data_IF_842063657600
#
_entry.id   IF_842063657600
#
_cell.length_a   1.000
_cell.length_b   1.000
_cell.length_c   1.000
_cell.angle_alpha   90.00
_cell.angle_beta   90.00
_cell.angle_gamma   90.00
#
_symmetry.space_group_name_H-M   'P 1'
#
loop_
_entity.id
_entity.type
_entity.pdbx_description
1 polymer ?
#
# COMPACT_ATOMS: atom_id res chain seq x y z
N UNK A 1 -3.11 -60.87 31.23
CA UNK A 1 -1.75 -60.74 30.85
C UNK A 1 -2.15 -59.17 29.94
N UNK A 2 -1.62 -58.06 30.56
CA UNK A 2 -1.83 -56.82 29.62
C UNK A 2 -0.70 -56.12 29.43
N UNK A 3 -1.15 -55.78 28.15
CA UNK A 3 -0.71 -55.32 27.16
C UNK A 3 -0.75 -53.41 26.50
N UNK A 4 0.70 -52.86 28.00
CA UNK A 4 0.08 -51.41 27.65
C UNK A 4 0.58 -51.05 26.46
N UNK A 5 -0.71 -50.14 25.54
CA UNK A 5 -0.30 -49.57 24.29
C UNK A 5 -0.16 -48.18 24.82
N UNK A 6 1.25 -47.47 25.20
CA UNK A 6 1.77 -46.10 25.19
C UNK A 6 1.55 -45.34 23.94
N UNK A 7 0.42 -44.75 24.06
CA UNK A 7 0.05 -43.53 22.71
C UNK A 7 0.76 -42.44 22.83
N UNK A 8 2.34 -42.83 22.25
CA UNK A 8 2.94 -41.39 22.13
C UNK A 8 2.23 -40.31 20.89
N UNK A 9 1.92 -38.93 21.33
CA UNK A 9 1.40 -38.91 20.36
C UNK A 9 2.67 -38.45 19.68
N UNK A 10 2.59 -38.80 18.19
CA UNK A 10 3.42 -38.74 16.84
C UNK A 10 3.24 -37.01 16.56
N UNK A 11 3.90 -36.06 16.94
CA UNK A 11 3.66 -34.62 16.30
C UNK A 11 3.70 -35.47 14.34
N UNK A 12 3.53 -34.92 13.37
CA UNK A 12 3.50 -34.68 12.08
C UNK A 12 4.67 -34.30 11.88
N UNK A 13 5.92 -35.22 10.66
CA UNK A 13 7.88 -35.04 10.82
C UNK A 13 7.00 -33.51 10.03
N UNK A 14 7.29 -32.51 10.42
CA UNK A 14 7.33 -31.63 9.31
C UNK A 14 8.57 -31.79 8.28
N UNK A 15 8.02 -31.63 6.75
CA UNK A 15 9.08 -31.93 6.06
C UNK A 15 9.94 -31.31 5.99
N UNK A 16 11.49 -31.94 5.33
CA UNK A 16 12.87 -31.29 5.36
C UNK A 16 13.25 -30.27 4.45
N UNK A 17 12.06 -29.51 3.97
CA UNK A 17 12.25 -28.66 2.97
C UNK A 17 11.51 -27.38 4.56
N UNK A 18 11.47 -27.40 5.46
CA UNK A 18 11.18 -26.16 6.62
C UNK A 18 12.11 -25.82 6.79
N UNK A 19 12.95 -26.86 6.92
CA UNK A 19 14.75 -26.94 7.97
C UNK A 19 15.69 -26.43 7.47
N UNK A 20 15.37 -26.00 5.69
CA UNK A 20 16.60 -25.40 5.20
C UNK A 20 16.33 -23.64 5.35
N UNK A 21 15.03 -23.18 5.41
CA UNK A 21 14.52 -21.85 5.78
C UNK A 21 14.65 -21.35 6.87
N UNK A 22 14.88 -22.21 8.42
CA UNK A 22 15.32 -21.80 9.55
C UNK A 22 16.75 -22.07 9.81
N UNK A 23 17.75 -22.39 8.75
CA UNK A 23 18.82 -22.76 9.18
C UNK A 23 19.94 -21.53 9.04
N UNK A 24 19.47 -20.48 8.57
CA UNK A 24 20.18 -19.07 8.00
C UNK A 24 20.11 -18.39 8.69
N UNK A 25 19.47 -17.99 10.05
CA UNK A 25 19.33 -17.19 10.78
C UNK A 25 19.07 -17.48 12.45
N UNK A 26 19.68 -18.07 13.01
CA UNK A 26 19.96 -18.21 14.72
C UNK A 26 21.86 -17.50 14.71
N UNK A 27 21.22 -16.24 15.26
CA UNK A 27 22.62 -15.51 15.96
C UNK A 27 22.18 -14.49 16.89
N UNK A 28 21.78 -14.68 17.60
CA UNK A 28 21.22 -13.04 18.68
C UNK A 28 20.91 -13.83 20.09
N UNK A 29 22.73 -13.01 20.82
CA UNK A 29 22.18 -13.50 22.25
C UNK A 29 21.34 -12.83 22.76
N UNK A 30 20.99 -13.91 24.03
CA UNK A 30 20.05 -13.28 25.16
C UNK A 30 20.63 -12.06 26.16
N UNK A 31 19.50 -11.01 26.56
CA UNK A 31 20.88 -10.43 27.31
C UNK A 31 18.90 -9.77 27.81
N UNK A 32 18.37 -10.49 28.75
CA UNK A 32 17.88 -10.24 30.21
C UNK A 32 17.41 -9.17 30.71
N UNK A 33 16.35 -9.07 31.76
CA UNK A 33 15.44 -8.09 32.68
C UNK A 33 16.38 -7.06 33.36
N UNK A 34 15.17 -6.24 33.80
CA UNK A 34 15.19 -5.63 35.21
C UNK A 34 13.89 -5.05 35.27
N UNK A 35 13.15 -5.00 35.77
CA UNK A 35 12.38 -4.14 37.33
C UNK A 35 12.13 -3.06 37.12
N UNK A 36 10.69 -3.10 37.36
CA UNK A 36 9.68 -1.72 38.02
C UNK A 36 10.09 -1.83 39.56
N UNK A 37 10.08 -0.36 39.99
CA UNK A 37 8.49 -0.31 40.61
C UNK A 37 8.32 1.58 40.46
N UNK A 38 6.56 1.10 40.88
CA UNK A 38 5.96 1.58 41.53
C UNK A 38 5.77 3.01 42.19
N UNK A 39 4.71 3.61 42.31
CA UNK A 39 4.41 4.98 42.89
C UNK A 39 3.45 5.60 42.45
N UNK A 40 2.04 5.17 43.25
CA UNK A 40 0.98 5.63 43.73
C UNK A 40 0.32 7.90 43.74
N UNK A 41 -0.66 7.28 42.75
CA UNK A 41 -1.85 8.13 43.70
C UNK A 41 -2.09 10.20 43.73
N UNK A 42 -2.81 10.97 43.09
CA UNK A 42 -3.56 11.28 43.54
C UNK A 42 -4.53 12.02 42.09
N UNK A 43 -6.00 11.40 42.85
CA UNK A 43 -6.56 12.07 42.13
C UNK A 43 -7.35 13.70 42.93
N UNK A 44 -7.23 15.05 41.85
CA UNK A 44 -8.20 16.11 42.97
C UNK A 44 -8.98 16.22 41.94
N UNK A 45 -10.14 16.38 42.20
CA UNK A 45 -11.32 17.18 41.13
C UNK A 45 -10.86 18.67 40.39
N UNK A 46 -11.33 18.79 39.11
CA UNK A 46 -10.99 20.50 38.86
C UNK A 46 -12.73 20.18 38.28
N UNK A 47 -13.36 21.88 39.19
CA UNK A 47 -14.03 22.19 38.61
C UNK A 47 -14.61 22.33 37.18
N UNK A 48 -15.41 22.92 36.87
CA UNK A 48 -15.82 23.10 35.36
C UNK A 48 -15.34 24.64 34.86
N UNK A 49 -14.19 24.49 34.06
CA UNK A 49 -14.11 25.98 34.06
C UNK A 49 -14.78 26.09 32.59
N UNK A 50 -15.65 27.70 32.86
CA UNK A 50 -16.24 28.00 31.30
C UNK A 50 -15.36 28.03 30.11
N UNK A 51 -15.73 27.11 29.09
CA UNK A 51 -15.10 27.60 27.70
C UNK A 51 -15.45 29.19 27.47
N UNK A 52 -14.23 29.62 27.67
CA UNK A 52 -14.07 31.01 26.95
C UNK A 52 -13.97 30.47 25.13
N UNK A 53 -14.90 30.84 24.20
CA UNK A 53 -14.27 31.16 22.85
C UNK A 53 -13.14 31.97 23.20
N UNK A 54 -11.99 31.34 22.63
CA UNK A 54 -11.04 32.49 21.91
C UNK A 54 -10.96 32.65 20.71
N UNK A 55 -11.58 33.55 20.62
CA UNK A 55 -11.91 33.80 18.65
C UNK A 55 -10.58 34.16 18.32
N UNK A 56 -9.87 33.24 17.34
CA UNK A 56 -8.81 33.45 16.64
C UNK A 56 -8.93 34.52 15.67
N UNK A 57 -8.40 35.42 15.63
CA UNK A 57 -8.28 36.45 14.79
C UNK A 57 -8.49 36.37 13.54
N UNK A 58 -9.18 36.25 13.10
CA UNK A 58 -9.79 36.07 11.17
C UNK A 58 -9.70 37.38 10.54
N UNK A 59 -8.78 36.45 9.44
CA UNK A 59 -8.89 37.90 8.31
C UNK A 59 -10.22 37.98 7.49
N UNK A 60 -9.73 38.80 6.39
CA UNK A 60 -10.58 38.44 5.29
C UNK A 60 -10.14 38.90 4.14
N UNK A 61 -10.35 38.52 3.05
CA UNK A 61 -9.91 38.25 1.75
C UNK A 61 -11.20 39.32 0.78
N UNK A 62 -10.54 39.81 0.21
CA UNK A 62 -11.53 40.70 -0.95
C UNK A 62 -10.86 41.09 -2.05
N UNK A 63 -11.32 41.47 -3.37
CA UNK A 63 -11.18 41.87 -4.44
C UNK A 63 -12.03 42.19 -5.67
N UNK A 64 -11.49 42.33 -7.09
CA UNK A 64 -12.44 42.77 -7.77
C UNK A 64 -12.09 41.81 -9.49
N UNK A 65 -13.37 41.56 -9.68
CA UNK A 65 -12.77 40.68 -10.96
C UNK A 65 -13.50 41.65 -12.23
N UNK A 66 -12.89 41.68 -13.20
CA UNK A 66 -13.05 42.00 -14.49
C UNK A 66 -12.31 40.79 -15.62
N UNK A 67 -12.64 41.65 -16.99
CA UNK A 67 -12.41 41.22 -18.03
C UNK A 67 -11.12 41.86 -18.58
N UNK A 68 -10.88 40.78 -19.78
CA UNK A 68 -9.43 41.32 -20.25
C UNK A 68 -9.62 43.12 -20.94
N UNK A 69 -10.85 43.68 -21.60
CA UNK A 69 -11.23 44.80 -21.70
C UNK A 69 -11.18 45.21 -20.53
N UNK A 70 -11.09 45.56 -19.56
CA UNK A 70 -11.28 46.28 -18.36
C UNK A 70 -12.56 46.63 -17.48
N UNK A 71 -13.44 45.71 -18.37
CA UNK A 71 -15.28 45.66 -17.53
C UNK A 71 -15.01 44.93 -16.41
N UNK A 72 -15.80 45.35 -15.88
CA UNK A 72 -16.49 44.74 -14.25
C UNK A 72 -16.89 43.26 -14.55
N UNK A 73 -16.47 42.41 -13.90
CA UNK A 73 -17.20 41.43 -14.52
C UNK A 73 -18.90 40.85 -13.24
N UNK A 74 -19.72 41.42 -13.41
CA UNK A 74 -20.60 40.49 -12.24
C UNK A 74 -21.17 39.35 -12.30
N UNK A 75 -21.85 38.58 -11.25
CA UNK A 75 -22.36 37.57 -11.26
C UNK A 75 -21.42 36.54 -11.15
N UNK A 76 -19.67 37.09 -11.08
CA UNK A 76 -18.75 35.74 -11.09
C UNK A 76 -18.75 35.04 -10.07
N UNK A 77 -18.88 33.78 -10.24
CA UNK A 77 -18.94 32.63 -9.02
C UNK A 77 -16.97 32.39 -8.02
N UNK A 78 -17.54 32.68 -6.99
CA UNK A 78 -15.36 32.95 -6.46
C UNK A 78 -15.72 31.77 -5.23
N UNK A 79 -15.09 30.91 -5.36
CA UNK A 79 -14.84 29.94 -4.77
C UNK A 79 -13.70 29.32 -3.36
N UNK A 80 -13.30 29.90 -2.20
CA UNK A 80 -12.46 29.75 -1.59
C UNK A 80 -12.34 28.75 -0.98
N UNK A 81 -11.47 28.35 -1.09
CA UNK A 81 -10.57 26.85 -0.11
C UNK A 81 -9.45 26.94 0.79
N UNK A 82 -9.15 27.20 2.02
CA UNK A 82 -7.91 27.03 3.02
C UNK A 82 -7.73 25.80 2.81
N UNK A 83 -6.52 25.60 3.22
CA UNK A 83 -5.42 24.65 3.59
C UNK A 83 -6.00 23.37 4.80
N UNK A 84 -6.24 24.37 5.87
CA UNK A 84 -6.58 23.83 6.91
C UNK A 84 -8.09 23.49 7.24
N UNK A 85 -9.48 23.63 6.00
CA UNK A 85 -10.32 23.51 6.35
C UNK A 85 -11.24 22.50 5.13
N UNK A 86 -11.94 22.09 5.05
CA UNK A 86 -12.57 20.79 4.06
C UNK A 86 -13.78 21.24 3.76
N UNK A 87 -13.70 22.59 3.81
CA UNK A 87 -15.20 22.99 3.48
C UNK A 87 -14.52 24.23 2.55
N UNK A 88 -15.27 24.57 1.39
CA UNK A 88 -15.01 25.35 0.17
C UNK A 88 -16.21 26.79 0.89
N UNK A 89 -16.18 27.43 0.70
CA UNK A 89 -16.86 29.52 1.54
C UNK A 89 -17.13 29.76 0.04
N UNK A 90 -18.27 29.99 -0.92
CA UNK A 90 -18.48 30.61 -2.23
C UNK A 90 -19.12 31.98 -1.66
N UNK A 91 -19.25 32.67 -2.27
CA UNK A 91 -19.94 33.86 -2.93
C UNK A 91 -20.35 34.32 -4.18
N UNK A 92 -20.58 35.42 -4.88
CA UNK A 92 -20.62 36.22 -5.99
C UNK A 92 -20.59 37.36 -6.39
N UNK A 93 -19.55 38.16 -6.90
CA UNK A 93 -19.43 39.05 -6.99
C UNK A 93 -20.69 39.90 -7.28
N UNK A 94 -20.80 41.37 -7.28
CA UNK A 94 -21.51 42.26 -7.09
C UNK A 94 -21.68 43.01 -8.75
N UNK A 95 -22.53 44.32 -8.54
CA UNK A 95 -22.74 44.73 -10.15
C UNK A 95 -21.45 45.11 -10.35
N UNK A 96 -20.46 45.67 -9.80
CA UNK A 96 -18.93 46.37 -9.41
C UNK A 96 -17.75 45.66 -9.62
N UNK A 97 -18.51 44.14 -9.95
CA UNK A 97 -17.19 43.08 -9.51
C UNK A 97 -16.69 42.54 -8.26
N UNK A 98 -17.29 42.96 -7.47
CA UNK A 98 -16.12 43.24 -6.50
C UNK A 98 -16.94 42.27 -5.23
N UNK A 99 -16.08 41.48 -4.87
CA UNK A 99 -16.06 40.20 -3.22
C UNK A 99 -15.50 40.45 -2.74
N UNK A 100 -16.11 39.86 -1.34
CA UNK A 100 -15.70 39.52 -0.16
C UNK A 100 -15.77 38.36 0.70
N UNK A 101 -15.05 37.68 1.11
CA UNK A 101 -15.18 37.00 2.65
C UNK A 101 -14.46 37.49 3.95
N UNK A 102 -15.51 37.35 4.95
CA UNK A 102 -15.14 37.62 5.97
C UNK A 102 -15.14 36.58 6.83
N UNK A 103 -14.08 36.97 7.98
CA UNK A 103 -13.73 35.60 8.98
C UNK A 103 -13.10 34.26 8.56
N UNK A 104 -11.99 35.03 7.46
CA UNK A 104 -11.35 33.99 7.22
C UNK A 104 -10.27 33.47 7.95
N UNK A 105 -9.47 32.16 8.20
CA UNK A 105 -8.93 31.68 9.62
C UNK A 105 -7.31 31.44 8.43
N UNK A 106 -6.54 32.00 9.01
CA UNK A 106 -5.53 32.65 8.93
C UNK A 106 -4.69 30.87 8.36
N UNK A 107 -3.93 31.33 7.27
CA UNK A 107 -3.46 30.18 6.35
C UNK A 107 -3.20 29.93 4.52
N UNK A 108 -2.68 29.20 4.35
CA UNK A 108 -2.86 28.88 2.59
C UNK A 108 -3.99 28.67 2.23
N UNK A 109 -4.77 29.78 0.96
CA UNK A 109 -5.83 29.38 0.60
C UNK A 109 -5.68 29.26 -1.09
N UNK A 110 -6.78 28.90 -1.91
CA UNK A 110 -6.61 28.68 -2.96
C UNK A 110 -8.26 29.70 -3.09
N UNK A 111 -8.28 30.29 -4.27
CA UNK A 111 -9.44 31.08 -4.56
C UNK A 111 -9.81 30.91 -6.38
N UNK A 112 -10.83 30.21 -6.51
CA UNK A 112 -11.17 29.95 -7.97
C UNK A 112 -12.18 30.94 -8.43
N UNK A 113 -12.47 31.83 -9.41
CA UNK A 113 -12.85 32.49 -10.46
C UNK A 113 -13.46 32.18 -11.25
N UNK A 114 -15.17 31.69 -11.21
CA UNK A 114 -15.80 31.25 -12.56
C UNK A 114 -16.98 32.34 -13.45
N UNK A 115 -16.91 32.21 -14.42
CA UNK A 115 -18.34 32.63 -14.88
C UNK A 115 -18.51 32.45 -15.74
N UNK A 116 -20.10 32.26 -16.63
CA UNK A 116 -20.22 31.99 -18.07
C UNK A 116 -19.67 32.53 -19.44
N UNK A 117 -19.36 31.58 -20.17
CA UNK A 117 -18.32 32.20 -20.85
C UNK A 117 -16.89 32.58 -20.79
N UNK A 118 -16.27 33.02 -19.81
CA UNK A 118 -14.79 33.13 -19.27
C UNK A 118 -14.10 32.03 -18.99
N UNK A 119 -13.31 31.94 -18.92
CA UNK A 119 -12.14 31.05 -18.67
C UNK A 119 -12.05 31.32 -16.74
N UNK A 120 -11.94 30.03 -16.06
CA UNK A 120 -11.82 29.84 -15.33
C UNK A 120 -10.67 30.15 -14.35
N UNK A 121 -10.45 31.27 -13.42
CA UNK A 121 -8.62 31.10 -12.89
C UNK A 121 -8.90 30.80 -11.73
N UNK A 122 -7.58 30.26 -11.54
CA UNK A 122 -7.26 29.80 -10.24
C UNK A 122 -6.17 30.83 -9.76
N UNK A 123 -6.25 31.77 -8.32
CA UNK A 123 -5.34 31.59 -7.58
C UNK A 123 -5.14 31.68 -6.06
N UNK A 124 -3.81 31.43 -6.01
CA UNK A 124 -3.34 31.00 -4.37
C UNK A 124 -2.70 32.27 -3.81
N UNK A 125 -2.66 32.08 -2.16
CA UNK A 125 -2.34 33.02 -1.23
C UNK A 125 -2.17 32.63 0.06
N UNK A 126 -1.10 33.23 0.85
CA UNK A 126 -1.11 32.96 2.30
C UNK A 126 -1.86 33.96 3.07
N UNK A 127 -2.62 34.09 3.85
CA UNK A 127 -3.55 35.27 4.81
C UNK A 127 -2.76 34.58 6.21
N UNK A 128 -2.25 36.05 7.00
CA UNK A 128 -1.69 35.78 8.09
C UNK A 128 -3.13 36.55 9.07
N UNK A 129 -2.70 36.24 10.45
CA UNK A 129 -3.57 36.37 11.19
C UNK A 129 -4.29 37.98 11.19
N UNK A 130 -5.23 37.96 11.50
CA UNK A 130 -6.49 39.28 11.24
C UNK A 130 -5.65 40.08 10.01
N UNK A 131 -4.93 39.67 9.45
CA UNK A 131 -4.63 40.58 7.77
C UNK A 131 -6.19 40.43 7.10
N UNK A 132 -6.11 41.97 6.27
CA UNK A 132 -7.02 42.39 5.50
C UNK A 132 -6.76 42.31 3.92
N UNK A 133 -6.43 40.83 3.72
CA UNK A 133 -6.08 40.69 1.98
C UNK A 133 -6.25 40.99 0.81
N UNK A 134 -6.25 42.20 0.09
CA UNK A 134 -7.01 43.00 -0.73
C UNK A 134 -6.63 42.48 -2.26
N UNK A 135 -7.07 41.37 -3.16
CA UNK A 135 -6.29 41.30 -4.38
C UNK A 135 -6.51 42.23 -5.66
N UNK A 136 -5.56 42.66 -6.19
CA UNK A 136 -5.62 43.08 -7.51
C UNK A 136 -6.52 42.39 -8.10
N UNK A 137 -6.89 43.38 -9.75
CA UNK A 137 -8.05 43.04 -10.19
C UNK A 137 -7.95 41.88 -10.93
N UNK A 138 -8.64 40.88 -10.79
CA UNK A 138 -8.62 38.88 -10.98
C UNK A 138 -9.28 39.64 -12.81
N UNK A 139 -8.36 39.31 -13.29
CA UNK A 139 -8.90 39.05 -15.04
C UNK A 139 -9.05 37.73 -15.23
N UNK A 140 -10.43 37.38 -16.22
CA UNK A 140 -10.99 36.42 -16.59
C UNK A 140 -10.86 36.89 -18.20
N UNK A 141 -10.39 36.04 -18.80
CA UNK A 141 -10.31 35.45 -20.21
C UNK A 141 -11.59 35.18 -20.68
N UNK A 142 -11.74 35.51 -22.42
CA UNK A 142 -12.95 35.11 -23.15
C UNK A 142 -12.52 33.06 -22.80
N UNK A 143 -13.51 32.59 -22.64
CA UNK A 143 -13.24 31.12 -23.12
C UNK A 143 -13.25 30.72 -24.38
N UNK A 144 -12.09 30.89 -24.54
CA UNK A 144 -11.91 30.28 -26.31
C UNK A 144 -12.42 28.77 -26.09
N UNK A 145 -13.44 28.36 -26.61
CA UNK A 145 -13.96 27.06 -27.17
C UNK A 145 -13.07 25.60 -26.69
N UNK A 146 -12.29 25.55 -25.71
CA UNK A 146 -11.71 24.63 -25.52
C UNK A 146 -12.27 23.35 -24.55
N UNK A 147 -12.78 22.32 -25.02
CA UNK A 147 -13.57 22.03 -24.36
C UNK A 147 -12.59 21.68 -23.27
N UNK A 148 -12.57 22.03 -22.19
CA UNK A 148 -12.09 21.43 -20.87
C UNK A 148 -12.32 20.08 -20.95
N UNK A 149 -11.80 19.55 -21.30
CA UNK A 149 -11.18 17.97 -20.90
C UNK A 149 -10.87 17.79 -19.46
N UNK A 150 -12.14 17.52 -18.45
CA UNK A 150 -11.66 17.56 -17.37
C UNK A 150 -11.44 16.31 -17.02
N UNK A 151 -9.74 16.33 -17.18
CA UNK A 151 -9.20 15.18 -17.04
C UNK A 151 -9.07 14.56 -15.48
N UNK A 152 -10.35 14.20 -15.31
CA UNK A 152 -10.34 13.13 -14.28
C UNK A 152 -9.47 11.80 -14.53
N UNK A 153 -8.32 12.32 -13.94
CA UNK A 153 -7.15 11.20 -14.06
C UNK A 153 -8.24 9.83 -13.25
N UNK A 154 -8.13 8.97 -14.32
CA UNK A 154 -8.38 7.38 -13.92
C UNK A 154 -7.42 7.16 -12.50
N UNK A 155 -8.46 6.57 -11.92
CA UNK A 155 -7.29 5.51 -10.83
C UNK A 155 -6.15 4.53 -11.55
N UNK A 156 -6.38 4.24 -12.88
CA UNK A 156 -5.61 3.78 -13.74
C UNK A 156 -4.39 4.46 -13.60
N UNK A 157 -4.53 5.76 -14.54
CA UNK A 157 -4.07 6.96 -14.99
C UNK A 157 -2.96 7.31 -13.56
N UNK A 158 -3.15 7.23 -12.29
CA UNK A 158 -3.24 8.18 -11.38
C UNK A 158 -2.14 6.97 -10.68
N UNK A 159 -2.20 6.21 -10.36
CA UNK A 159 -1.45 4.96 -10.55
C UNK A 159 0.22 4.23 -11.34
N UNK A 160 -0.41 4.45 -12.67
CA UNK A 160 0.86 4.17 -14.00
C UNK A 160 2.15 4.53 -13.68
N UNK A 161 2.10 6.13 -13.04
CA UNK A 161 3.61 6.61 -13.24
C UNK A 161 4.24 5.44 -11.79
N UNK A 162 3.77 5.10 -11.01
CA UNK A 162 4.50 4.46 -9.47
C UNK A 162 4.49 2.71 -9.65
N UNK A 163 3.40 2.02 -10.75
CA UNK A 163 3.53 0.98 -11.14
C UNK A 163 4.39 0.16 -12.02
N UNK A 164 4.65 1.61 -13.20
CA UNK A 164 5.68 1.54 -14.25
C UNK A 164 7.29 1.64 -13.07
N UNK A 165 7.54 2.37 -12.51
CA UNK A 165 8.77 2.43 -11.71
C UNK A 165 8.87 0.82 -10.90
N UNK A 166 7.87 0.74 -10.06
CA UNK A 166 7.56 -0.62 -9.50
C UNK A 166 8.12 -2.21 -10.41
N UNK A 167 7.36 -2.05 -11.43
CA UNK A 167 8.11 -2.74 -12.68
C UNK A 167 9.59 -2.87 -13.07
N UNK A 168 9.90 -1.97 -13.04
CA UNK A 168 11.62 -1.91 -12.89
C UNK A 168 12.03 -2.41 -11.77
N UNK A 169 11.41 -2.08 -10.44
CA UNK A 169 12.66 -2.63 -9.81
C UNK A 169 13.05 -4.01 -9.91
N UNK A 170 14.44 -4.53 -9.26
CA UNK A 170 15.24 -5.27 -9.58
C UNK A 170 16.08 -5.98 -8.24
N UNK A 171 16.08 -6.55 -7.64
CA UNK A 171 17.14 -6.92 -6.39
C UNK A 171 18.55 -7.26 -7.32
N UNK A 172 19.45 -6.67 -6.97
CA UNK A 172 21.01 -6.58 -7.43
C UNK A 172 20.68 -6.67 -9.19
N UNK A 173 19.71 -6.11 -9.98
CA UNK A 173 19.78 -5.64 -11.21
C UNK A 173 19.04 -7.21 -11.95
N UNK A 174 18.56 -8.30 -11.18
CA UNK A 174 18.61 -9.07 -11.86
C UNK A 174 17.09 -9.68 -11.48
N UNK A 175 17.02 -9.97 -10.06
CA UNK A 175 15.62 -10.68 -9.52
C UNK A 175 14.20 -9.88 -9.64
N UNK A 176 13.17 -9.83 -9.55
CA UNK A 176 12.40 -8.75 -9.93
C UNK A 176 11.98 -8.33 -8.55
N UNK A 177 11.31 -7.34 -7.87
CA UNK A 177 10.90 -6.82 -6.66
C UNK A 177 9.72 -5.94 -6.87
N UNK A 178 8.62 -6.77 -7.69
CA UNK A 178 7.74 -5.74 -8.02
C UNK A 178 6.54 -5.59 -7.48
N UNK A 179 6.15 -6.09 -6.48
CA UNK A 179 4.92 -6.06 -5.17
C UNK A 179 5.91 -5.34 -4.11
N UNK A 180 6.60 -3.89 -4.43
CA UNK A 180 6.97 -2.97 -2.83
C UNK A 180 6.45 -1.66 -3.42
N UNK A 181 5.63 -1.11 -2.92
CA UNK A 181 6.06 0.69 -3.16
C UNK A 181 6.88 1.06 -2.28
N UNK A 182 7.99 1.85 -2.54
CA UNK A 182 8.51 3.21 -2.00
C UNK A 182 8.09 4.27 -1.80
N UNK A 183 6.96 4.15 -2.66
CA UNK A 183 5.77 6.15 -1.64
C UNK A 183 5.25 5.55 -1.14
N UNK A 184 5.03 5.79 0.19
CA UNK A 184 3.93 5.72 1.07
C UNK A 184 2.66 6.05 1.21
N UNK A 185 2.18 7.05 0.23
CA UNK A 185 0.65 7.35 -0.28
C UNK A 185 0.48 6.73 -1.91
N UNK A 186 1.49 6.01 -2.35
CA UNK A 186 1.24 5.55 -3.64
C UNK A 186 -0.88 4.92 -4.15
N UNK A 187 -1.19 5.80 -5.04
CA UNK A 187 -2.30 5.35 -5.85
C UNK A 187 -2.43 4.11 -5.42
N UNK A 188 -3.80 3.25 -5.22
CA UNK A 188 -4.43 1.67 -5.38
C UNK A 188 -4.22 1.37 -6.61
N UNK A 189 -3.34 0.12 -6.76
CA UNK A 189 -3.37 -0.35 -8.57
C UNK A 189 -4.93 -0.40 -8.73
N UNK A 190 -5.58 -0.23 -10.37
CA UNK A 190 -6.49 -0.81 -10.85
C UNK A 190 -6.69 -2.50 -10.78
N UNK A 191 -7.56 -2.85 -11.44
CA UNK A 191 -7.96 -4.60 -11.15
C UNK A 191 -6.91 -5.07 -12.96
N UNK A 192 -6.34 -3.79 -13.63
CA UNK A 192 -5.96 -4.25 -15.38
C UNK A 192 -4.60 -4.31 -14.23
N UNK A 193 -4.24 -3.55 -13.17
CA UNK A 193 -2.57 -3.22 -13.27
C UNK A 193 -2.30 -4.50 -12.59
N UNK A 194 -3.02 -5.07 -11.09
CA UNK A 194 -3.20 -5.70 -10.23
C UNK A 194 -2.74 -7.41 -11.46
N UNK A 195 -3.64 -7.24 -12.38
CA UNK A 195 -2.95 -8.56 -13.24
C UNK A 195 -1.86 -8.94 -13.61
N UNK A 196 -1.77 -7.31 -14.81
CA UNK A 196 -0.62 -7.35 -15.17
C UNK A 196 0.39 -7.40 -14.56
N UNK A 197 0.73 -6.84 -13.47
CA UNK A 197 1.78 -6.86 -12.39
C UNK A 197 2.08 -8.83 -11.85
N UNK A 198 0.80 -9.43 -11.74
CA UNK A 198 1.27 -10.90 -11.49
C UNK A 198 1.20 -11.53 -12.50
N UNK A 199 0.97 -11.41 -13.93
CA UNK A 199 1.62 -11.91 -14.73
C UNK A 199 2.83 -12.03 -15.14
N UNK A 200 3.09 -10.33 -15.19
CA UNK A 200 4.75 -9.57 -15.05
C UNK A 200 5.85 -10.59 -14.28
N UNK A 201 5.36 -10.83 -13.03
CA UNK A 201 6.22 -11.62 -11.75
C UNK A 201 6.34 -12.99 -12.35
N UNK A 202 4.90 -13.53 -12.64
CA UNK A 202 4.99 -14.91 -13.20
C UNK A 202 5.71 -15.28 -14.11
N UNK A 203 5.91 -14.84 -15.39
CA UNK A 203 6.67 -14.83 -16.77
C UNK A 203 8.21 -13.91 -16.56
N UNK A 204 8.47 -13.56 -15.65
CA UNK A 204 9.58 -13.19 -15.26
C UNK A 204 11.21 -14.54 -15.41
N UNK A 205 11.92 -14.36 -16.49
CA UNK A 205 12.82 -15.07 -16.83
C UNK A 205 13.60 -15.69 -15.20
N UNK A 206 13.91 -14.58 -14.20
CA UNK A 206 14.10 -14.65 -12.74
C UNK A 206 13.87 -15.64 -12.26
N UNK A 207 12.31 -15.84 -12.25
CA UNK A 207 11.29 -16.57 -11.59
C UNK A 207 11.26 -17.96 -12.10
N UNK A 208 11.39 -18.44 -13.60
CA UNK A 208 12.27 -19.84 -13.55
C UNK A 208 12.92 -20.21 -13.55
N UNK A 209 14.02 -19.66 -13.34
CA UNK A 209 15.40 -19.66 -13.00
C UNK A 209 15.63 -20.20 -11.68
N UNK A 210 14.61 -19.03 -10.77
CA UNK A 210 14.32 -19.71 -8.94
C UNK A 210 13.84 -20.86 -8.88
N UNK A 211 12.62 -21.23 -9.45
CA UNK A 211 11.82 -22.15 -9.45
C UNK A 211 12.84 -23.72 -9.93
N UNK A 212 13.59 -23.42 -10.64
CA UNK A 212 14.04 -24.50 -11.53
C UNK A 212 15.33 -24.87 -10.42
N UNK A 213 16.06 -23.73 -9.84
CA UNK A 213 17.06 -23.79 -8.47
C UNK A 213 16.26 -24.87 -7.50
N UNK A 214 15.23 -24.25 -7.16
CA UNK A 214 14.33 -25.17 -5.84
C UNK A 214 13.90 -26.20 -6.47
N UNK A 215 13.73 -26.68 -7.62
CA UNK A 215 13.25 -28.25 -8.12
C UNK A 215 14.53 -28.81 -8.22
N UNK A 216 15.67 -28.22 -8.35
CA UNK A 216 17.08 -29.09 -8.69
C UNK A 216 16.92 -29.30 -7.25
N UNK A 217 16.72 -28.27 -5.67
CA UNK A 217 17.11 -29.01 -4.60
C UNK A 217 16.40 -29.73 -3.97
N UNK A 218 15.21 -29.55 -4.20
CA UNK A 218 13.68 -30.93 -3.48
C UNK A 218 14.06 -31.99 -4.18
N UNK A 219 14.90 -32.25 -5.65
CA UNK A 219 15.01 -33.48 -6.33
C UNK A 219 16.60 -33.98 -5.62
N UNK A 220 17.59 -32.61 -5.06
CA UNK A 220 19.18 -33.28 -4.66
C UNK A 220 18.11 -34.13 -2.83
N UNK A 221 18.08 -33.41 -2.53
CA UNK A 221 16.94 -33.51 -0.84
C UNK A 221 16.13 -34.70 -1.09
N UNK A 222 15.32 -35.20 -2.30
CA UNK A 222 14.62 -36.31 -2.47
C UNK A 222 13.25 -35.96 -1.69
N UNK A 223 12.94 -34.38 -1.60
CA UNK A 223 11.22 -34.07 -1.05
C UNK A 223 10.66 -34.38 -2.33
N UNK A 224 9.60 -34.91 -1.47
CA UNK A 224 8.07 -35.60 -2.33
C UNK A 224 8.69 -36.82 -3.34
N UNK A 225 8.96 -37.81 -2.52
CA UNK A 225 10.18 -39.18 -2.86
C UNK A 225 8.71 -39.70 -4.34
N UNK A 226 7.35 -39.16 -4.59
CA UNK A 226 6.19 -39.77 -5.51
C UNK A 226 6.52 -38.89 -6.56
N UNK A 227 7.59 -38.13 -6.66
CA UNK A 227 8.14 -37.41 -8.57
C UNK A 227 8.97 -38.15 -8.53
N UNK A 228 9.77 -39.18 -8.45
CA UNK A 228 10.46 -39.97 -8.62
C UNK A 228 11.96 -39.27 -8.82
N UNK A 229 12.93 -39.73 -9.35
CA UNK A 229 14.41 -39.22 -9.42
C UNK A 229 14.57 -38.86 -11.00
N UNK A 230 16.16 -38.86 -11.39
CA UNK A 230 16.06 -38.25 -12.56
C UNK A 230 15.87 -37.26 -13.58
N UNK A 231 15.95 -36.99 -14.73
CA UNK A 231 15.18 -36.05 -15.48
C UNK A 231 13.47 -35.59 -15.44
N UNK A 232 13.28 -37.19 -15.19
CA UNK A 232 11.26 -37.29 -15.28
C UNK A 232 11.18 -36.61 -13.66
N UNK A 233 11.93 -36.74 -12.71
CA UNK A 233 11.50 -35.95 -11.43
C UNK A 233 11.51 -34.78 -11.42
N UNK A 234 12.69 -34.24 -11.93
CA UNK A 234 13.00 -32.89 -12.19
C UNK A 234 12.10 -32.09 -12.48
N UNK A 235 11.82 -32.96 -13.60
CA UNK A 235 10.71 -32.11 -14.31
C UNK A 235 9.33 -32.03 -13.60
N UNK A 236 9.07 -32.86 -13.03
CA UNK A 236 7.39 -33.34 -12.28
C UNK A 236 7.83 -31.71 -10.94
N UNK A 237 9.07 -31.95 -10.60
CA UNK A 237 9.28 -30.79 -9.41
C UNK A 237 9.13 -29.69 -9.85
N UNK A 238 9.89 -29.68 -11.09
CA UNK A 238 10.11 -27.79 -11.62
C UNK A 238 8.64 -27.57 -12.33
N UNK A 239 7.45 -28.43 -12.68
CA UNK A 239 6.13 -28.27 -13.26
C UNK A 239 5.37 -27.91 -11.94
N UNK A 240 5.36 -28.55 -11.32
CA UNK A 240 4.52 -28.44 -9.65
C UNK A 240 5.30 -26.86 -9.02
N UNK A 241 6.89 -26.37 -8.93
CA UNK A 241 6.99 -25.47 -8.27
C UNK A 241 6.63 -24.22 -9.81
N UNK A 242 6.62 -24.12 -10.81
CA UNK A 242 5.90 -23.37 -11.48
C UNK A 242 4.47 -23.25 -11.17
N UNK A 243 3.61 -24.16 -11.22
CA UNK A 243 2.22 -24.63 -10.67
C UNK A 243 1.94 -23.43 -9.85
N UNK A 244 2.38 -23.84 -8.24
CA UNK A 244 2.73 -22.85 -6.94
C UNK A 244 3.15 -21.65 -7.76
N UNK A 245 3.89 -20.83 -8.70
CA UNK A 245 4.35 -19.49 -8.77
C UNK A 245 2.88 -19.37 -9.44
N UNK A 246 3.06 -19.74 -10.05
CA UNK A 246 1.11 -19.32 -11.18
C UNK A 246 -0.06 -18.64 -9.82
N UNK A 247 -0.50 -20.11 -9.56
CA UNK A 247 -1.23 -19.96 -8.49
C UNK A 247 -1.10 -18.92 -7.16
N UNK A 248 -0.07 -19.07 -6.88
CA UNK A 248 0.22 -17.64 -6.10
C UNK A 248 0.35 -16.50 -6.32
N UNK A 249 0.94 -16.24 -7.33
CA UNK A 249 0.78 -14.87 -8.03
C UNK A 249 -0.91 -14.21 -8.66
N UNK A 250 -1.53 -15.44 -8.80
CA UNK A 250 -2.42 -15.13 -9.60
C UNK A 250 -3.41 -15.08 -8.63
N UNK A 251 -3.40 -15.90 -7.60
CA UNK A 251 -4.70 -15.94 -6.49
C UNK A 251 -4.63 -14.49 -5.52
N UNK A 252 -2.90 -14.41 -4.85
CA UNK A 252 -2.22 -13.28 -3.72
C UNK A 252 -2.11 -12.19 -4.79
N UNK A 253 -1.77 -12.22 -5.84
CA UNK A 253 -1.53 -10.56 -6.37
C UNK A 253 -2.45 -9.98 -7.22
N UNK A 254 -3.50 -10.53 -7.93
CA UNK A 254 -4.73 -10.36 -8.52
C UNK A 254 -6.14 -10.79 -8.26
N UNK A 255 -6.59 -11.77 -8.40
CA UNK A 255 -7.86 -12.08 -8.20
C UNK A 255 -8.39 -11.85 -6.77
N UNK A 256 -7.51 -12.23 -5.63
CA UNK A 256 -8.59 -11.79 -4.46
C UNK A 256 -8.25 -10.72 -4.08
N UNK A 257 -7.11 -9.64 -4.44
CA UNK A 257 -7.03 -8.43 -4.28
C UNK A 257 -8.27 -7.12 -5.15
N UNK A 258 -8.34 -7.82 -6.56
CA UNK A 258 -9.97 -7.23 -6.89
C UNK A 258 -10.91 -7.81 -6.30
N UNK A 259 -11.46 -9.06 -5.87
CA UNK A 259 -12.52 -9.23 -4.79
C UNK A 259 -11.88 -8.21 -3.62
N UNK A 260 -11.46 -8.49 -2.63
CA UNK A 260 -11.39 -7.81 -1.50
C UNK A 260 -11.08 -6.31 -1.74
N UNK A 261 -10.83 -6.01 -2.96
CA UNK A 261 -10.37 -4.14 -2.85
C UNK A 261 -9.02 -4.04 -1.87
N UNK A 262 -8.27 -5.17 -2.26
CA UNK A 262 -7.00 -4.92 -1.21
C UNK A 262 -5.72 -4.25 -2.15
N UNK A 263 -4.70 -4.10 -1.98
CA UNK A 263 -3.66 -3.53 -2.48
C UNK A 263 -2.21 -4.79 -2.46
N UNK A 264 -2.28 -5.57 -3.25
CA UNK A 264 -1.27 -6.40 -2.56
C UNK A 264 0.41 -5.87 -2.69
N UNK A 265 0.47 -4.69 -2.89
CA UNK A 265 2.02 -4.31 -2.26
C UNK A 265 2.55 -3.91 -1.04
N UNK A 266 3.87 -4.12 -0.76
CA UNK A 266 4.14 -4.14 0.50
C UNK A 266 4.42 -2.79 0.55
N UNK A 267 4.05 -1.80 1.51
CA UNK A 267 4.14 -0.29 1.61
C UNK A 267 5.73 -0.18 2.39
N UNK A 268 6.78 0.39 1.81
CA UNK A 268 8.15 0.69 2.33
C UNK A 268 7.57 1.67 3.57
N UNK A 269 8.24 1.24 5.10
CA UNK A 269 7.94 2.04 6.06
C UNK A 269 8.96 3.56 5.72
N UNK A 270 10.26 2.81 6.22
CA UNK A 270 11.94 3.29 6.40
C UNK A 270 12.37 4.05 7.38
N UNK A 271 11.01 4.73 8.16
CA UNK A 271 10.85 5.74 9.26
C UNK A 271 10.63 5.04 10.78
N UNK A 272 11.35 5.49 11.54
CA UNK A 272 11.12 4.80 13.00
C UNK A 272 12.34 3.87 13.29
N UNK A 273 11.97 3.63 14.82
CA UNK A 273 13.00 2.48 15.45
C UNK A 273 12.54 0.82 14.84
N UNK A 274 14.25 0.62 15.26
CA UNK A 274 14.03 -1.05 14.64
C UNK A 274 12.77 -1.61 15.01
N UNK A 275 12.18 -1.58 15.65
CA UNK A 275 11.43 -2.26 16.50
C UNK A 275 9.83 -2.32 16.49
N UNK A 276 9.94 -0.86 15.57
CA UNK A 276 8.22 -0.36 15.01
C UNK A 276 8.58 -0.77 13.78
N UNK A 277 9.52 -0.64 13.04
CA UNK A 277 9.48 -1.45 11.25
C UNK A 277 9.39 -2.56 11.56
N UNK A 278 10.41 -3.35 12.04
CA UNK A 278 9.97 -5.20 12.65
C UNK A 278 8.91 -5.48 12.60
N UNK A 279 7.89 -4.46 13.59
CA UNK A 279 6.82 -4.86 14.13
C UNK A 279 5.65 -4.62 13.15
N UNK A 280 5.69 -3.50 12.09
CA UNK A 280 4.98 -2.87 11.04
C UNK A 280 5.18 -3.96 9.67
N UNK A 281 6.43 -4.07 9.37
CA UNK A 281 6.61 -5.38 8.51
C UNK A 281 6.17 -6.87 8.46
N UNK A 282 6.12 -7.50 9.81
CA UNK A 282 5.50 -8.62 10.45
C UNK A 282 3.99 -8.31 10.13
N UNK A 283 3.29 -7.21 11.01
CA UNK A 283 1.83 -7.25 10.55
C UNK A 283 1.09 -6.43 9.31
N UNK A 284 1.81 -6.61 8.36
CA UNK A 284 1.59 -6.67 7.10
C UNK A 284 1.14 -8.18 6.44
N UNK A 285 1.85 -9.03 7.01
CA UNK A 285 1.18 -10.80 6.75
C UNK A 285 -0.08 -10.64 6.93
N UNK A 286 -1.12 -10.09 7.81
CA UNK A 286 -1.90 -10.11 8.09
C UNK A 286 -2.75 -9.04 8.08
N UNK A 287 -2.22 -8.12 8.35
CA UNK A 287 -2.81 -6.53 7.75
C UNK A 287 -2.54 -6.22 6.33
N UNK A 288 -3.69 -5.71 5.78
CA UNK A 288 -2.98 -4.88 3.78
C UNK A 288 -3.66 -3.99 4.12
N UNK A 289 -3.20 -3.09 2.96
CA UNK A 289 -4.00 -1.32 2.45
C UNK A 289 -5.46 -1.70 1.79
N UNK A 290 -6.30 -1.43 2.15
CA UNK A 290 -7.71 -1.28 0.45
C UNK A 290 -7.37 -0.67 -0.25
N UNK A 291 -8.27 -0.58 -1.09
CA UNK A 291 -8.25 0.18 -2.49
C UNK A 291 -8.70 1.93 -2.48
N UNK A 292 -9.29 1.92 -0.83
CA UNK A 292 -9.46 3.12 -0.41
C UNK A 292 -8.55 3.85 0.51
N UNK A 293 -6.99 3.11 0.77
CA UNK A 293 -6.06 3.99 1.32
C UNK A 293 -6.17 3.14 2.72
N UNK A 294 -7.46 2.76 3.66
CA UNK A 294 -7.54 2.22 5.00
C UNK A 294 -6.99 0.81 5.09
N UNK A 295 -6.19 0.80 6.35
CA UNK A 295 -5.29 -0.75 6.58
C UNK A 295 -6.46 -1.59 7.40
N UNK A 296 -6.82 -2.60 7.16
CA UNK A 296 -7.54 -4.16 7.14
C UNK A 296 -7.18 -5.20 7.06
N UNK A 297 -7.87 -6.64 7.46
CA UNK A 297 -7.25 -7.33 7.67
C UNK A 297 -6.76 -8.39 6.20
N UNK A 298 -5.95 -8.61 5.90
CA UNK A 298 -5.39 -9.18 4.56
C UNK A 298 -5.61 -10.38 4.25
N UNK A 299 -7.53 -10.26 3.74
CA UNK A 299 -8.39 -10.99 3.30
C UNK A 299 -7.44 -12.03 1.85
N UNK A 300 -7.07 -11.26 1.39
CA UNK A 300 -6.28 -11.75 0.04
C UNK A 300 -5.23 -12.34 0.29
N UNK A 301 -4.36 -11.91 0.93
CA UNK A 301 -2.80 -12.39 1.28
C UNK A 301 -3.13 -13.90 2.23
N UNK A 302 -4.05 -14.50 3.38
CA UNK A 302 -4.44 -14.80 3.91
C UNK A 302 -5.00 -15.80 2.94
N UNK A 303 -6.34 -15.96 2.29
CA UNK A 303 -6.71 -16.93 1.44
C UNK A 303 -6.03 -16.84 0.46
N UNK A 304 -5.20 -16.02 -0.10
CA UNK A 304 -4.35 -16.59 -1.51
C UNK A 304 -3.42 -17.99 -1.01
N UNK A 305 -3.02 -17.67 0.38
CA UNK A 305 -2.23 -18.71 0.56
C UNK A 305 -2.53 -19.92 0.86
N UNK A 306 -3.63 -19.80 1.93
CA UNK A 306 -4.72 -21.14 1.43
C UNK A 306 -5.13 -21.92 0.43
N UNK A 307 -5.45 -20.88 -0.50
CA UNK A 307 -6.18 -21.53 -1.57
C UNK A 307 -5.08 -22.01 -2.58
N UNK A 308 -3.62 -21.45 -2.48
CA UNK A 308 -2.59 -21.92 -3.38
C UNK A 308 -2.68 -23.43 -2.67
N UNK A 309 -2.17 -23.55 -1.54
CA UNK A 309 -2.23 -25.06 -0.60
C UNK A 309 -2.92 -25.63 -1.22
N UNK A 310 -3.98 -25.11 -1.22
CA UNK A 310 -5.48 -26.28 -1.54
C UNK A 310 -5.32 -26.66 -2.61
N UNK A 311 -4.94 -25.98 -3.89
CA UNK A 311 -5.10 -26.29 -5.23
C UNK A 311 -3.70 -27.16 -5.62
N UNK A 312 -2.51 -26.72 -4.46
CA UNK A 312 -1.12 -27.70 -4.92
C UNK A 312 -1.74 -29.26 -4.80
N UNK A 313 -2.41 -29.59 -3.76
CA UNK A 313 -2.95 -30.68 -3.72
C UNK A 313 -3.09 -31.34 -4.66
N UNK A 314 -4.03 -30.57 -6.19
CA UNK A 314 -4.41 -31.45 -7.19
C UNK A 314 -3.08 -32.24 -7.86
N UNK A 315 -2.02 -31.33 -7.95
CA UNK A 315 -0.88 -31.90 -8.96
C UNK A 315 0.78 -32.06 -8.03
N UNK A 316 0.18 -32.40 -6.87
CA UNK A 316 1.74 -33.05 -5.81
C UNK A 316 1.07 -34.78 -5.81
N UNK A 317 2.30 -35.54 -5.70
CA UNK A 317 2.35 -37.26 -5.57
C UNK A 317 1.24 -37.40 -4.66
N UNK A 318 0.10 -38.55 -5.00
CA UNK A 318 -0.58 -39.14 -3.72
C UNK A 318 -0.07 -39.11 -3.22
N UNK A 319 1.19 -39.72 -2.65
CA UNK A 319 2.01 -40.12 -1.24
C UNK A 319 2.36 -38.96 -0.61
N UNK A 320 1.91 -37.27 -0.79
CA UNK A 320 2.53 -35.99 -0.29
C UNK A 320 1.29 -35.41 -0.21
N UNK A 321 -0.22 -35.77 -0.65
CA UNK A 321 -1.35 -35.00 -0.97
C UNK A 321 -1.88 -35.58 1.27
N UNK A 322 -1.48 -35.12 1.81
CA UNK A 322 -2.19 -34.74 3.50
C UNK A 322 -3.60 -33.92 3.80
N UNK A 323 -4.16 -34.16 2.48
CA UNK A 323 -5.50 -33.21 2.08
C UNK A 323 -5.74 -31.51 2.93
N UNK A 324 -6.63 -31.61 4.30
CA UNK A 324 -6.44 -30.33 4.69
C UNK A 324 -5.47 -29.68 5.74
N UNK A 325 -4.69 -30.87 6.27
CA UNK A 325 -3.42 -30.60 6.60
C UNK A 325 -1.92 -29.94 5.99
N UNK A 326 -2.28 -30.34 4.77
CA UNK A 326 -1.20 -29.86 3.42
C UNK A 326 -1.35 -28.46 3.36
N UNK A 327 -3.03 -28.44 3.31
CA UNK A 327 -3.38 -27.06 2.78
C UNK A 327 -3.50 -26.00 4.06
N UNK A 328 -3.56 -26.58 5.53
CA UNK A 328 -3.12 -25.46 6.42
C UNK A 328 -1.54 -25.21 6.80
N UNK A 329 -0.93 -26.11 6.95
CA UNK A 329 0.40 -26.26 6.62
C UNK A 329 0.76 -25.38 6.20
N UNK A 330 0.53 -25.45 4.27
CA UNK A 330 1.45 -24.43 3.63
C UNK A 330 0.50 -23.06 3.35
N UNK A 331 -0.57 -23.08 3.87
CA UNK A 331 -1.20 -21.49 4.17
C UNK A 331 -0.31 -21.01 5.28
N UNK A 332 -0.49 -21.63 6.59
CA UNK A 332 0.37 -20.93 7.57
C UNK A 332 2.12 -20.41 7.12
N UNK A 333 2.66 -21.34 6.51
CA UNK A 333 3.67 -21.11 6.14
C UNK A 333 4.13 -20.10 5.13
N UNK A 334 2.80 -19.82 4.38
CA UNK A 334 2.79 -18.93 3.23
C UNK A 334 3.05 -17.53 3.91
N UNK A 335 2.00 -17.44 4.71
CA UNK A 335 2.13 -16.02 5.66
C UNK A 335 2.82 -16.01 6.20
N UNK A 336 3.61 -16.75 7.15
CA UNK A 336 5.11 -16.61 8.01
C UNK A 336 6.04 -16.27 6.90
N UNK A 337 6.02 -16.91 5.84
CA UNK A 337 7.19 -16.36 4.63
C UNK A 337 7.13 -14.82 4.46
N UNK A 338 5.64 -14.46 3.93
CA UNK A 338 5.43 -13.32 3.53
C UNK A 338 5.80 -12.30 4.60
N UNK A 339 5.52 -12.80 5.72
CA UNK A 339 5.99 -11.84 7.60
C UNK A 339 7.75 -11.52 7.00
N UNK A 340 8.02 -12.90 6.63
CA UNK A 340 9.65 -12.73 6.25
C UNK A 340 10.41 -12.16 5.33
N UNK A 341 9.60 -12.34 4.53
CA UNK A 341 9.84 -11.31 3.48
C UNK A 341 9.49 -9.84 3.46
N UNK A 342 8.43 -9.39 4.63
CA UNK A 342 8.42 -7.92 3.98
C UNK A 342 9.39 -7.57 5.25
N UNK A 343 9.82 -8.16 6.42
CA UNK A 343 11.00 -7.87 7.36
C UNK A 343 12.31 -7.33 6.43
N UNK A 344 12.83 -8.44 5.33
CA UNK A 344 13.64 -8.46 4.44
C UNK A 344 13.90 -7.50 3.54
N UNK A 345 12.37 -7.37 3.04
CA UNK A 345 11.79 -5.72 2.21
C UNK A 345 12.74 -4.38 2.82
N UNK A 346 12.12 -4.54 4.72
CA UNK A 346 12.03 -3.30 5.38
C UNK A 346 13.87 -3.32 5.55
N UNK A 347 14.70 -4.12 6.11
CA UNK A 347 15.91 -3.60 6.13
C UNK A 347 16.78 -4.00 5.20
N UNK A 348 17.01 -5.20 4.57
CA UNK A 348 17.93 -5.50 3.38
C UNK A 348 17.72 -5.16 1.81
N UNK A 349 16.67 -5.69 1.15
CA UNK A 349 16.27 -5.34 0.44
C UNK A 349 16.24 -4.06 -0.50
N UNK A 350 15.79 -3.65 0.16
CA UNK A 350 15.80 -2.15 -0.05
C UNK A 350 17.25 -1.33 -0.42
N UNK A 351 18.35 -2.02 0.42
CA UNK A 351 19.90 -1.36 -0.11
C UNK A 351 20.14 -2.18 -1.38
N UNK A 352 19.49 -3.45 -2.02
CA UNK A 352 19.93 -3.97 -3.00
C UNK A 352 19.03 -4.13 -4.12
N UNK A 353 17.96 -3.23 -4.13
CA UNK A 353 16.72 -2.45 -5.07
C UNK A 353 17.45 -1.38 -5.78
N UNK A 354 17.86 -1.83 -7.21
CA UNK A 354 18.62 -0.25 -8.11
C UNK A 354 16.98 0.40 -8.06
N UNK A 355 16.96 1.43 -7.88
CA UNK A 355 15.76 2.65 -8.30
C UNK A 355 16.25 2.55 -9.85
N UNK A 356 14.89 2.68 -9.71
CA UNK A 356 14.91 2.89 -11.68
C UNK A 356 14.81 4.34 -11.50
N UNK A 357 15.98 4.72 -12.02
CA UNK A 357 16.38 6.58 -12.20
C UNK A 357 14.88 7.25 -12.94
N UNK A 358 14.18 7.80 -11.51
CA UNK A 358 13.57 8.77 -12.64
C UNK A 358 13.97 9.63 -13.49
N UNK A 359 13.60 9.73 -14.99
CA UNK A 359 13.91 11.00 -15.61
C UNK A 359 13.32 12.25 -15.16
#
# INVERSE_FOLDING_TARGET
MGENQNVLWALPTVSSSIRCLFFSFCFLPAIVCAQQPGGSSDTVPASPQTAQASGQPSGSISGTVGDVGGTLVSGAHVALVIESSTTARETVADSDGHFSFADVAAGNFKLTVSCDGLETRLVSGTLQEGEAYEFPKIILRVATANTSVDVTLSRHDLAEPEVRAEEKQRLIGAIPNYYVSYTWNAPPMDKRQKFDLAWKSTLDPASFVIVAGFAGLEQWQNDYPGYGLGAAGYGKRFGAGMGNLVVGNMLGGAVLPIVFHQDPRYFYKGTGSFWSRAGYALSTAVIARGDSGRWEPNYSGILGNFGAGAISNLYYPASSRQGASLTIGNGLLGIASDGVSNVLQEFVLRKLTKKAKGN
#
